data_IF_452770353171
#
_entry.id   IF_452770353171
#
_cell.length_a   1.000
_cell.length_b   1.000
_cell.length_c   1.000
_cell.angle_alpha   90.00
_cell.angle_beta   90.00
_cell.angle_gamma   90.00
#
_symmetry.space_group_name_H-M   'P 1'
#
loop_
_entity.id
_entity.type
_entity.pdbx_description
1 polymer ?
#
# COMPACT_ATOMS: atom_id res chain seq x y z
N UNK A 1 20.56 -5.62 13.47
CA UNK A 1 19.28 -6.03 12.99
C UNK A 1 18.71 -4.24 12.73
N UNK A 2 18.50 -4.00 14.12
CA UNK A 2 17.92 -2.49 14.66
C UNK A 2 18.88 -0.83 13.01
N UNK A 3 19.72 -1.67 13.15
CA UNK A 3 20.45 -0.53 11.65
C UNK A 3 19.98 -0.45 10.60
N UNK A 4 19.50 -1.84 10.42
CA UNK A 4 18.85 -2.14 8.93
C UNK A 4 17.73 -1.33 8.66
N UNK A 5 16.58 -1.87 10.02
CA UNK A 5 15.07 -1.33 9.74
C UNK A 5 14.99 0.19 9.91
N UNK A 6 16.37 0.87 11.15
CA UNK A 6 16.06 1.88 10.98
C UNK A 6 16.33 3.02 9.31
N UNK A 7 16.96 2.21 8.17
CA UNK A 7 17.67 2.48 7.13
C UNK A 7 16.80 1.51 5.88
N UNK A 8 16.00 1.34 6.31
CA UNK A 8 14.99 0.20 5.35
C UNK A 8 14.87 1.33 4.46
N UNK A 9 13.84 2.50 4.47
CA UNK A 9 13.42 3.34 3.79
C UNK A 9 14.56 4.54 3.29
N UNK A 10 14.00 4.45 2.00
CA UNK A 10 15.04 5.60 1.12
C UNK A 10 14.35 6.73 1.55
N UNK A 11 15.47 8.00 1.08
CA UNK A 11 14.98 9.46 1.75
C UNK A 11 14.06 9.80 1.05
N UNK A 12 14.25 9.38 -0.52
CA UNK A 12 12.71 9.91 -0.89
C UNK A 12 11.22 9.57 -0.79
N UNK A 13 11.74 8.66 0.07
CA UNK A 13 9.92 8.56 0.65
C UNK A 13 10.18 9.14 1.69
N UNK A 14 11.11 9.26 2.76
CA UNK A 14 11.23 9.81 4.22
C UNK A 14 9.87 10.68 4.28
N UNK A 15 9.81 11.63 3.12
CA UNK A 15 8.58 12.57 3.57
C UNK A 15 7.10 11.75 3.64
N UNK A 16 6.96 11.37 2.99
CA UNK A 16 5.87 10.39 2.80
C UNK A 16 5.52 9.48 3.97
N UNK A 17 6.54 8.35 4.58
CA UNK A 17 6.54 7.92 5.39
C UNK A 17 6.52 8.12 7.08
N UNK A 18 6.16 9.39 7.04
CA UNK A 18 5.54 10.65 8.43
C UNK A 18 4.58 11.37 7.55
N UNK A 19 3.63 11.12 7.04
CA UNK A 19 2.42 11.98 6.52
C UNK A 19 1.64 10.98 7.20
N UNK A 20 0.61 11.48 7.69
CA UNK A 20 -0.29 11.96 9.02
C UNK A 20 -1.23 10.64 7.97
N UNK A 21 -2.21 10.19 8.37
CA UNK A 21 -3.48 9.40 7.99
C UNK A 21 -4.64 10.35 7.95
N UNK A 22 -5.23 10.51 6.88
CA UNK A 22 -6.51 11.91 7.47
C UNK A 22 -7.89 10.94 6.53
N UNK A 23 -8.65 11.48 7.13
CA UNK A 23 -9.77 11.11 6.35
C UNK A 23 -9.96 11.02 5.11
N UNK A 24 -9.39 11.59 4.42
CA UNK A 24 -9.46 11.41 2.59
C UNK A 24 -8.81 9.64 2.81
N UNK A 25 -8.03 9.52 3.28
CA UNK A 25 -7.32 7.96 2.87
C UNK A 25 -8.30 6.77 2.92
N UNK A 26 -9.06 7.12 3.99
CA UNK A 26 -10.77 6.30 4.37
C UNK A 26 -11.49 6.43 2.78
N UNK A 27 -11.62 8.10 2.66
CA UNK A 27 -12.45 7.69 1.33
C UNK A 27 -12.18 7.62 0.12
N UNK A 28 -10.48 7.44 0.15
CA UNK A 28 -10.34 6.96 -1.10
C UNK A 28 -10.15 5.45 -1.43
N UNK A 29 -10.29 4.81 0.00
CA UNK A 29 -10.68 3.87 0.05
C UNK A 29 -11.64 2.73 -0.37
N UNK A 30 -12.92 3.52 -0.29
CA UNK A 30 -14.26 3.71 0.04
C UNK A 30 -14.50 3.51 -1.46
N UNK A 31 -13.97 4.87 -2.21
CA UNK A 31 -13.97 5.45 -3.42
C UNK A 31 -13.50 4.28 -4.72
N UNK A 32 -12.37 3.73 -3.96
CA UNK A 32 -11.96 2.30 -4.52
C UNK A 32 -12.47 1.10 -4.87
N UNK A 33 -13.13 0.66 -3.80
CA UNK A 33 -14.18 -0.44 -3.53
C UNK A 33 -15.42 -0.11 -4.20
N UNK A 34 -15.76 1.19 -4.32
CA UNK A 34 -17.21 1.68 -5.08
C UNK A 34 -17.04 1.30 -6.29
N UNK A 35 -15.97 1.77 -6.92
CA UNK A 35 -15.34 1.75 -8.49
C UNK A 35 -15.57 0.33 -8.85
N UNK A 36 -14.91 -0.47 -7.87
CA UNK A 36 -14.81 -2.27 -8.08
C UNK A 36 -16.05 -3.07 -8.19
N UNK A 37 -16.83 -2.66 -6.69
CA UNK A 37 -18.16 -3.27 -7.48
C UNK A 37 -18.93 -2.77 -8.68
N UNK A 38 -18.79 -1.37 -8.73
CA UNK A 38 -19.61 -0.66 -10.33
C UNK A 38 -19.25 -1.77 -11.39
N UNK A 39 -17.67 -1.85 -11.30
CA UNK A 39 -16.99 -2.52 -12.86
C UNK A 39 -17.60 -3.84 -12.33
N UNK A 40 -17.83 -4.62 -11.56
CA UNK A 40 -18.45 -6.05 -11.25
C UNK A 40 -19.74 -6.39 -11.49
N UNK A 41 -20.57 -5.25 -11.41
CA UNK A 41 -22.19 -5.50 -11.30
C UNK A 41 -22.29 -5.26 -12.68
N UNK A 42 -21.99 -3.87 -13.46
CA UNK A 42 -21.33 -3.73 -15.21
C UNK A 42 -21.67 -5.24 -15.93
N UNK A 43 -20.42 -6.04 -15.21
CA UNK A 43 -20.57 -7.28 -16.29
C UNK A 43 -21.45 -8.44 -15.52
N UNK A 44 -21.88 -8.50 -14.73
CA UNK A 44 -23.27 -9.33 -14.41
C UNK A 44 -24.06 -8.61 -14.93
N UNK A 45 -24.85 -7.30 -15.33
CA UNK A 45 -25.23 -7.52 -16.57
C UNK A 45 -25.65 -7.32 -17.73
N UNK A 46 -24.20 -7.32 -18.27
CA UNK A 46 -24.50 -7.52 -19.69
C UNK A 46 -24.29 -8.97 -20.27
N UNK A 47 -25.01 -9.79 -19.71
CA UNK A 47 -25.27 -10.98 -19.89
C UNK A 47 -24.31 -11.80 -20.80
N UNK A 48 -22.72 -11.56 -19.86
CA UNK A 48 -21.65 -12.69 -20.29
C UNK A 48 -22.01 -14.13 -19.45
N UNK A 49 -23.02 -13.87 -19.25
CA UNK A 49 -23.23 -15.48 -18.58
C UNK A 49 -22.90 -16.87 -17.98
N UNK A 50 -22.32 -16.72 -19.11
CA UNK A 50 -21.43 -18.21 -19.39
C UNK A 50 -20.02 -18.39 -19.39
N UNK A 51 -19.15 -16.92 -19.08
CA UNK A 51 -18.09 -17.33 -19.18
C UNK A 51 -17.50 -16.81 -17.31
N UNK A 52 -18.64 -16.77 -16.50
CA UNK A 52 -18.32 -16.39 -14.77
C UNK A 52 -18.72 -17.20 -14.31
N UNK A 53 -17.97 -17.97 -13.39
CA UNK A 53 -17.88 -18.60 -12.44
C UNK A 53 -18.98 -17.82 -11.43
N UNK A 54 -20.08 -18.29 -10.68
CA UNK A 54 -21.27 -17.53 -10.41
C UNK A 54 -20.76 -17.23 -8.99
N UNK A 55 -19.91 -18.30 -8.93
CA UNK A 55 -19.50 -18.80 -7.09
C UNK A 55 -18.52 -17.75 -6.81
N UNK A 56 -17.51 -17.54 -7.73
CA UNK A 56 -16.26 -17.17 -7.26
C UNK A 56 -17.02 -15.51 -7.52
N UNK A 57 -17.33 -15.21 -8.52
CA UNK A 57 -17.86 -13.32 -8.43
C UNK A 57 -19.14 -13.05 -7.52
N UNK A 58 -19.29 -13.86 -6.96
CA UNK A 58 -20.27 -13.50 -5.48
C UNK A 58 -19.73 -13.63 -4.91
N UNK A 59 -18.74 -14.31 -4.37
CA UNK A 59 -17.60 -14.64 -3.59
C UNK A 59 -16.86 -12.93 -3.01
N UNK A 60 -16.03 -12.41 -4.83
CA UNK A 60 -15.79 -11.11 -4.56
C UNK A 60 -16.48 -10.15 -4.51
N UNK A 61 -17.61 -10.22 -4.33
CA UNK A 61 -18.89 -9.22 -4.54
C UNK A 61 -19.43 -8.94 -2.88
N UNK A 62 -19.47 -10.12 -2.00
CA UNK A 62 -19.45 -9.91 -1.05
C UNK A 62 -18.31 -9.65 -0.32
N UNK A 63 -17.42 -10.24 -0.40
CA UNK A 63 -15.89 -9.48 0.47
C UNK A 63 -15.63 -8.03 -0.26
N UNK A 64 -16.06 -7.04 -0.90
CA UNK A 64 -15.39 -6.02 -1.61
C UNK A 64 -16.54 -5.21 -0.93
N UNK A 65 -17.98 -5.72 -0.32
CA UNK A 65 -18.95 -4.74 0.13
C UNK A 65 -18.56 -4.86 1.00
N UNK A 66 -18.49 -5.93 2.32
CA UNK A 66 -17.67 -6.32 3.62
C UNK A 66 -16.84 -5.01 3.53
N UNK A 67 -15.81 -4.77 3.07
CA UNK A 67 -14.80 -4.79 2.90
C UNK A 67 -14.35 -2.82 3.32
N UNK A 68 -15.70 -2.33 2.48
CA UNK A 68 -16.57 -1.28 2.00
C UNK A 68 -16.84 -0.76 3.29
N UNK A 69 -18.10 -1.68 3.47
CA UNK A 69 -18.72 -1.68 4.73
C UNK A 69 -17.26 -1.02 5.58
N UNK A 70 -16.58 -1.60 6.07
CA UNK A 70 -15.58 -1.76 7.31
C UNK A 70 -14.81 -0.44 7.32
N UNK A 71 -14.33 0.02 5.95
CA UNK A 71 -14.23 1.15 5.72
C UNK A 71 -15.20 2.45 5.92
N UNK A 72 -16.18 2.57 5.82
CA UNK A 72 -16.97 3.23 6.49
C UNK A 72 -17.25 3.83 7.60
N UNK A 73 -17.50 2.57 8.59
CA UNK A 73 -17.42 2.17 9.85
C UNK A 73 -15.97 3.29 10.42
N UNK A 74 -15.09 2.80 9.88
CA UNK A 74 -13.49 3.31 10.26
C UNK A 74 -13.68 5.21 10.32
N UNK A 75 -14.31 5.20 8.75
CA UNK A 75 -14.00 7.34 8.92
C UNK A 75 -15.35 7.86 10.26
N UNK A 76 -16.07 7.01 10.27
CA UNK A 76 -16.90 7.57 11.78
C UNK A 76 -16.24 7.25 12.68
N UNK A 77 -15.68 6.13 12.98
CA UNK A 77 -14.35 5.76 14.42
C UNK A 77 -13.28 6.65 14.13
N UNK A 78 -12.82 7.40 12.98
CA UNK A 78 -11.51 7.88 12.85
C UNK A 78 -11.19 9.27 14.38
N UNK A 79 -12.34 9.94 14.16
CA UNK A 79 -12.62 10.62 15.29
C UNK A 79 -11.70 10.43 16.65
N UNK A 80 -11.65 9.42 17.26
CA UNK A 80 -11.58 8.97 17.82
C UNK A 80 -9.79 8.26 18.45
N UNK A 81 -9.00 9.24 18.86
CA UNK A 81 -7.42 9.42 19.41
C UNK A 81 -7.21 8.09 20.09
N UNK A 82 -7.66 7.17 20.75
CA UNK A 82 -7.47 6.21 21.28
C UNK A 82 -7.34 4.69 20.26
N UNK A 83 -8.48 4.69 19.25
CA UNK A 83 -8.43 3.74 18.35
C UNK A 83 -7.87 3.88 16.79
N UNK A 84 -7.52 4.98 17.04
CA UNK A 84 -6.86 5.50 15.74
C UNK A 84 -5.70 4.67 14.73
N UNK A 85 -4.71 4.08 16.28
CA UNK A 85 -3.68 2.77 15.76
C UNK A 85 -3.82 1.62 14.95
N UNK A 86 -5.51 1.51 15.29
CA UNK A 86 -5.82 -0.39 14.97
C UNK A 86 -6.65 0.02 13.60
N UNK A 87 -7.36 1.71 13.44
CA UNK A 87 -7.72 2.19 12.13
C UNK A 87 -7.15 2.07 11.01
N UNK A 88 -5.67 2.91 11.52
CA UNK A 88 -4.89 2.89 10.41
C UNK A 88 -4.41 1.48 9.92
N UNK A 89 -4.69 0.56 10.72
CA UNK A 89 -4.34 -0.92 10.43
C UNK A 89 -4.81 -1.04 9.36
N UNK A 90 -6.15 -0.82 9.66
CA UNK A 90 -7.16 -1.62 8.68
C UNK A 90 -7.57 -0.84 7.37
N UNK A 91 -7.37 0.29 7.32
CA UNK A 91 -7.27 0.86 6.00
C UNK A 91 -5.72 0.73 5.35
N UNK A 92 -4.57 1.01 5.45
CA UNK A 92 -3.91 -0.11 5.10
C UNK A 92 -3.79 -1.33 4.82
N UNK A 93 -4.19 -2.06 5.13
CA UNK A 93 -4.54 -3.60 4.70
C UNK A 93 -5.56 -3.62 4.13
N UNK A 94 -6.14 -2.87 4.23
CA UNK A 94 -7.48 -2.29 3.23
C UNK A 94 -6.96 -1.98 1.90
N UNK A 95 -6.04 -1.45 1.33
CA UNK A 95 -5.51 -0.98 0.45
C UNK A 95 -4.35 -1.99 -0.09
N UNK A 96 -3.75 -2.96 0.64
CA UNK A 96 -3.37 -4.35 -0.11
C UNK A 96 -4.26 -5.23 -0.32
N UNK A 97 -4.87 -5.49 0.20
CA UNK A 97 -6.16 -6.24 -0.24
C UNK A 97 -6.88 -5.72 -1.43
N UNK A 98 -7.11 -4.53 -1.89
CA UNK A 98 -7.68 -4.20 -2.79
C UNK A 98 -7.01 -3.98 -4.10
N UNK A 99 -5.52 -4.37 -3.81
CA UNK A 99 -4.71 -4.95 -4.93
C UNK A 99 -5.27 -6.30 -5.58
N UNK A 100 -5.52 -7.39 -4.84
CA UNK A 100 -5.91 -8.35 -5.21
C UNK A 100 -7.65 -8.23 -5.33
N UNK A 101 -7.94 -7.63 -5.12
CA UNK A 101 -9.42 -7.56 -5.50
C UNK A 101 -9.68 -7.15 -7.27
N UNK A 102 -8.27 -6.44 -7.32
CA UNK A 102 -8.23 -5.57 -8.75
C UNK A 102 -8.14 -7.08 -9.65
N UNK A 103 -6.74 -7.50 -9.14
CA UNK A 103 -6.78 -9.26 -10.11
C UNK A 103 -7.58 -10.04 -10.30
N UNK A 104 -8.54 -10.00 -9.01
CA UNK A 104 -9.38 -11.23 -8.98
C UNK A 104 -11.40 -10.64 -10.16
N UNK A 105 -10.65 -9.37 -10.37
CA UNK A 105 -12.14 -8.74 -11.10
C UNK A 105 -11.60 -8.46 -12.61
N UNK A 106 -10.22 -8.87 -12.72
CA UNK A 106 -9.54 -8.80 -13.96
C UNK A 106 -9.61 -10.62 -14.48
N UNK A 107 -9.51 -11.23 -13.21
CA UNK A 107 -9.40 -12.89 -13.86
C UNK A 107 -11.22 -13.41 -13.83
N UNK A 108 -11.90 -12.60 -14.18
CA UNK A 108 -13.72 -12.98 -14.31
C UNK A 108 -13.61 -13.08 -15.70
N UNK A 109 -12.15 -12.12 -16.63
CA UNK A 109 -12.25 -12.35 -17.94
C UNK A 109 -12.08 -13.76 -18.41
N UNK A 110 -11.60 -14.65 -18.09
CA UNK A 110 -11.39 -16.04 -18.61
C UNK A 110 -12.35 -16.98 -17.77
N UNK A 111 -12.08 -17.86 -19.06
CA UNK A 111 -12.15 -19.61 -18.13
C UNK A 111 -11.67 -19.68 -16.91
N UNK A 112 -12.02 -20.92 -15.81
CA UNK A 112 -11.27 -21.00 -14.77
C UNK A 112 -10.64 -20.63 -13.51
N UNK A 113 -11.41 -18.85 -13.79
CA UNK A 113 -11.53 -17.60 -13.20
C UNK A 113 -10.63 -17.51 -11.69
N UNK A 114 -11.08 -18.75 -10.90
CA UNK A 114 -10.14 -18.98 -9.89
C UNK A 114 -8.88 -19.61 -9.45
N UNK A 115 -8.90 -20.50 -10.83
CA UNK A 115 -7.71 -20.95 -10.27
C UNK A 115 -6.02 -20.35 -10.87
N UNK A 116 -6.53 -19.50 -12.20
CA UNK A 116 -5.82 -18.27 -12.51
C UNK A 116 -5.67 -17.33 -11.51
N UNK A 117 -6.70 -16.58 -10.49
CA UNK A 117 -6.02 -15.85 -9.47
C UNK A 117 -5.47 -16.30 -9.09
N UNK A 118 -5.42 -17.71 -8.07
CA UNK A 118 -4.97 -18.30 -7.26
C UNK A 118 -3.51 -18.30 -7.69
N UNK A 119 -2.99 -19.07 -8.96
CA UNK A 119 -1.57 -19.24 -9.36
C UNK A 119 -0.94 -18.13 -9.24
N UNK A 120 -1.75 -17.03 -10.55
CA UNK A 120 -1.37 -15.46 -10.31
C UNK A 120 -0.73 -14.68 -8.58
N UNK A 121 -1.69 -14.97 -7.81
CA UNK A 121 -1.40 -14.80 -6.57
C UNK A 121 -0.30 -14.86 -5.94
N UNK A 122 -0.05 -16.52 -6.28
CA UNK A 122 1.27 -17.04 -5.65
C UNK A 122 2.31 -16.21 -6.02
N UNK A 123 2.61 -16.00 -7.94
CA UNK A 123 3.89 -15.06 -8.02
C UNK A 123 3.71 -13.56 -7.74
N UNK A 124 2.49 -12.85 -7.94
CA UNK A 124 2.93 -12.10 -6.85
C UNK A 124 3.34 -11.98 -5.57
N UNK A 125 2.60 -13.07 -4.97
CA UNK A 125 3.59 -13.02 -3.23
C UNK A 125 4.91 -13.09 -3.56
N UNK A 126 5.78 -14.18 -4.23
CA UNK A 126 6.89 -14.66 -4.96
C UNK A 126 7.59 -13.15 -5.08
N UNK A 127 6.98 -12.39 -5.97
CA UNK A 127 7.47 -11.05 -6.72
C UNK A 127 7.63 -9.98 -5.70
N UNK A 128 6.51 -9.77 -4.28
CA UNK A 128 6.59 -8.87 -2.74
C UNK A 128 7.48 -9.81 -2.28
N UNK A 129 7.97 -11.16 -1.96
CA UNK A 129 8.84 -11.46 -0.97
C UNK A 129 10.72 -11.25 -1.91
N UNK A 130 10.68 -11.19 -3.13
CA UNK A 130 11.75 -11.19 -3.99
C UNK A 130 12.36 -9.30 -3.94
N UNK A 131 11.02 -8.10 -3.66
CA UNK A 131 11.39 -7.10 -3.74
C UNK A 131 11.85 -6.53 -2.46
N UNK A 132 11.27 -7.24 -1.64
CA UNK A 132 11.46 -6.82 -0.28
C UNK A 132 12.82 -7.45 0.52
N UNK A 133 13.23 -8.41 -0.20
CA UNK A 133 15.01 -9.07 -0.05
C UNK A 133 15.77 -8.10 -0.62
N UNK A 134 15.87 -7.64 -2.14
CA UNK A 134 16.19 -6.97 -2.77
C UNK A 134 16.49 -5.44 -1.82
N UNK A 135 15.62 -4.97 -0.99
CA UNK A 135 16.04 -3.38 -0.52
C UNK A 135 16.86 -3.98 0.40
N UNK A 136 16.46 -5.43 1.57
CA UNK A 136 17.62 -5.86 2.49
C UNK A 136 18.68 -5.76 1.83
N UNK A 137 18.73 -6.10 0.77
CA UNK A 137 19.94 -6.44 0.60
C UNK A 137 20.92 -4.66 -0.23
N UNK A 138 20.22 -4.11 -0.57
CA UNK A 138 20.70 -2.84 -0.99
C UNK A 138 21.28 -2.01 0.45
N UNK A 139 20.66 -2.24 1.35
CA UNK A 139 20.83 -1.66 2.90
C UNK A 139 21.61 -2.33 3.80
N UNK A 140 21.62 -3.29 3.26
CA UNK A 140 22.82 -4.33 3.74
C UNK A 140 24.70 -3.81 3.19
N UNK A 141 24.17 -3.45 1.83
CA UNK A 141 25.71 -2.84 1.14
C UNK A 141 25.91 -1.72 1.65
N UNK A 142 24.50 -0.76 2.18
CA UNK A 142 24.60 0.73 1.93
C UNK A 142 25.50 0.96 3.20
N UNK A 143 25.19 0.23 4.66
CA UNK A 143 25.63 0.14 5.56
C UNK A 143 27.11 -0.23 5.66
N UNK A 144 27.43 -1.84 4.85
CA UNK A 144 28.72 -1.68 4.43
C UNK A 144 29.66 -0.49 4.43
N UNK A 145 29.10 -0.01 3.06
CA UNK A 145 30.33 0.46 2.66
C UNK A 145 30.19 2.05 3.37
N UNK A 146 29.27 2.17 4.49
CA UNK A 146 28.75 3.63 4.77
C UNK A 146 28.11 4.84 3.75
N UNK A 147 27.42 4.21 2.73
CA UNK A 147 27.11 4.79 1.95
C UNK A 147 25.90 4.76 1.26
N UNK A 148 25.25 5.56 1.90
CA UNK A 148 23.23 5.10 1.56
C UNK A 148 22.76 5.89 -0.23
N UNK A 149 23.19 6.81 -0.43
CA UNK A 149 23.18 6.61 -2.09
C UNK A 149 22.76 5.71 -3.09
N UNK A 150 23.70 4.93 -2.49
CA UNK A 150 23.28 3.44 -3.24
C UNK A 150 21.94 2.61 -3.40
N UNK A 151 21.61 2.73 -1.47
CA UNK A 151 20.09 2.24 -1.75
C UNK A 151 19.21 3.40 -1.76
N UNK A 152 19.88 4.18 -2.02
CA UNK A 152 18.34 6.10 -2.52
C UNK A 152 18.35 5.84 -4.30
N UNK A 153 19.31 5.45 -4.48
CA UNK A 153 19.26 5.38 -6.44
C UNK A 153 18.75 4.12 -6.57
N UNK A 154 19.00 2.94 -6.09
CA UNK A 154 18.31 1.87 -6.47
C UNK A 154 17.47 1.17 -5.69
N UNK A 155 16.61 1.89 -4.98
CA UNK A 155 15.46 1.14 -4.17
C UNK A 155 14.16 1.50 -5.42
N UNK A 156 14.11 2.39 -6.28
CA UNK A 156 13.12 1.99 -7.19
C UNK A 156 12.96 1.46 -8.59
N UNK A 157 14.41 0.81 -8.52
CA UNK A 157 14.65 0.27 -10.17
C UNK A 157 13.60 -0.78 -10.17
N UNK A 158 13.51 -2.01 -8.87
CA UNK A 158 12.82 -3.43 -8.91
C UNK A 158 11.16 -2.60 -9.42
N UNK A 159 10.84 -1.61 -8.53
CA UNK A 159 9.35 -1.28 -8.95
C UNK A 159 9.27 -0.31 -10.28
N UNK A 160 10.08 0.40 -10.64
CA UNK A 160 9.99 0.68 -11.96
C UNK A 160 10.19 0.10 -12.64
N UNK A 161 11.30 -0.90 -13.08
CA UNK A 161 11.15 -1.95 -14.05
C UNK A 161 10.03 -2.46 -14.10
N UNK A 162 9.41 -3.14 -12.84
CA UNK A 162 8.58 -4.15 -12.93
C UNK A 162 7.22 -3.64 -13.37
N UNK A 163 6.67 -2.88 -13.16
CA UNK A 163 5.76 -1.46 -13.22
C UNK A 163 5.81 -0.79 -14.75
N UNK A 164 7.33 -0.73 -15.19
CA UNK A 164 6.91 -0.44 -16.96
C UNK A 164 7.17 -1.39 -17.66
N UNK A 165 7.46 -2.71 -17.37
CA UNK A 165 7.42 -3.57 -18.26
C UNK A 165 5.92 -4.32 -17.95
N UNK A 166 5.20 -4.35 -16.94
CA UNK A 166 4.09 -4.76 -16.44
C UNK A 166 3.08 -3.63 -17.55
N UNK A 167 3.27 -2.16 -17.73
CA UNK A 167 2.44 -1.21 -18.15
C UNK A 167 3.14 -1.41 -20.17
N UNK A 168 3.84 -1.48 -20.24
CA UNK A 168 4.32 -2.09 -21.65
C UNK A 168 3.37 -3.20 -22.17
N UNK A 169 3.68 -4.54 -21.19
CA UNK A 169 2.64 -5.63 -21.58
C UNK A 169 1.26 -5.56 -21.38
N UNK A 170 1.17 -4.55 -20.73
CA UNK A 170 -1.06 -4.53 -20.72
C UNK A 170 -1.36 -3.40 -22.39
N UNK A 171 -0.07 -2.30 -22.23
CA UNK A 171 -0.54 -1.85 -23.68
C UNK A 171 -0.27 -3.17 -24.93
N UNK A 172 0.89 -3.72 -25.18
CA UNK A 172 0.66 -4.46 -26.35
C UNK A 172 -0.60 -5.86 -25.93
N UNK A 173 -0.63 -6.40 -25.40
CA UNK A 173 -2.48 -7.11 -25.15
C UNK A 173 -3.64 -6.45 -25.80
N UNK A 174 -3.51 -5.07 -25.41
CA UNK A 174 -4.24 -4.47 -26.15
C UNK A 174 -4.53 -4.16 -27.58
N UNK A 175 -3.41 -4.02 -27.92
CA UNK A 175 -2.89 -3.70 -29.43
C UNK A 175 -3.06 -4.79 -30.14
N UNK A 176 -2.45 -6.11 -29.87
CA UNK A 176 -2.34 -7.86 -30.73
C UNK A 176 -3.60 -8.63 -30.00
N UNK A 177 -4.25 -7.89 -29.11
CA UNK A 177 -6.08 -8.87 -28.56
C UNK A 177 -5.24 -10.25 -27.82
N UNK A 178 -4.67 -9.79 -27.07
CA UNK A 178 -4.06 -10.83 -26.58
C UNK A 178 -4.21 -11.12 -24.95
N UNK A 179 -5.65 -11.69 -24.64
CA UNK A 179 -5.97 -11.75 -23.10
C UNK A 179 -4.65 -12.59 -22.38
N UNK A 180 -3.87 -13.32 -22.73
CA UNK A 180 -2.54 -14.25 -22.04
C UNK A 180 -1.62 -13.07 -21.83
N UNK A 181 -1.65 -12.18 -22.31
CA UNK A 181 -0.65 -10.79 -22.19
C UNK A 181 -1.20 -9.77 -20.94
N UNK A 182 -2.29 -9.85 -20.54
CA UNK A 182 -2.84 -8.92 -19.05
C UNK A 182 -2.63 -9.78 -18.03
N UNK A 183 -2.52 -11.13 -18.24
CA UNK A 183 -2.21 -12.18 -16.98
C UNK A 183 -1.09 -12.19 -16.77
N UNK A 184 -0.28 -11.44 -17.85
CA UNK A 184 1.52 -11.36 -17.44
C UNK A 184 1.51 -9.95 -16.72
N UNK A 185 0.75 -9.28 -17.59
CA UNK A 185 0.79 -7.11 -17.29
C UNK A 185 0.78 -6.82 -15.82
N UNK A 186 -0.71 -7.35 -15.54
CA UNK A 186 -1.49 -7.18 -14.29
C UNK A 186 -0.72 -7.62 -13.11
N UNK A 187 0.26 -8.81 -12.86
CA UNK A 187 1.17 -9.03 -11.67
C UNK A 187 1.91 -8.11 -11.53
N UNK A 188 2.90 -8.19 -12.71
CA UNK A 188 3.93 -7.17 -12.42
C UNK A 188 3.70 -5.56 -11.81
N UNK A 189 2.88 -4.99 -12.47
CA UNK A 189 2.07 -4.04 -12.15
C UNK A 189 1.54 -4.07 -10.35
N UNK A 190 0.99 -4.88 -9.92
CA UNK A 190 0.42 -5.47 -8.84
C UNK A 190 1.72 -5.70 -7.75
N UNK A 191 2.46 -6.40 -7.83
CA UNK A 191 3.62 -6.30 -7.26
C UNK A 191 4.45 -5.30 -7.03
N UNK A 192 4.52 -4.22 -8.44
CA UNK A 192 5.13 -3.15 -8.27
C UNK A 192 4.50 -2.14 -6.89
N UNK A 193 2.97 -2.44 -6.79
CA UNK A 193 2.31 -1.55 -6.22
C UNK A 193 2.66 -1.70 -4.94
N UNK A 194 2.29 -2.90 -4.90
CA UNK A 194 3.09 -3.83 -3.44
C UNK A 194 4.51 -3.43 -2.82
N UNK A 195 5.12 -3.55 -3.52
CA UNK A 195 6.70 -3.25 -3.35
C UNK A 195 6.43 -1.75 -2.58
N UNK A 196 5.78 -0.71 -3.35
CA UNK A 196 5.54 0.15 -2.86
C UNK A 196 5.16 0.63 -1.35
N UNK A 197 4.18 -0.27 -1.73
CA UNK A 197 3.31 -0.39 0.07
C UNK A 197 4.42 -0.68 1.09
N UNK A 198 5.42 -1.16 1.35
CA UNK A 198 6.27 -1.33 2.21
C UNK A 198 6.72 0.29 2.63
N UNK A 199 6.80 1.03 2.04
CA UNK A 199 7.77 2.01 2.35
C UNK A 199 6.46 2.93 3.28
N UNK A 200 5.14 2.63 2.88
CA UNK A 200 4.29 3.42 3.99
C UNK A 200 4.09 2.85 4.88
N UNK A 201 4.30 1.88 4.95
CA UNK A 201 3.96 1.10 6.26
C UNK A 201 4.43 1.18 7.65
N UNK A 202 6.02 2.51 7.39
CA UNK A 202 6.57 3.28 8.44
C UNK A 202 5.04 4.40 8.96
N UNK A 203 4.23 5.06 8.12
CA UNK A 203 3.34 5.36 8.49
C UNK A 203 2.21 4.71 9.38
N UNK A 204 2.17 3.42 9.08
CA UNK A 204 1.37 2.71 10.30
C UNK A 204 1.73 2.23 11.81
N UNK A 205 3.43 2.33 11.45
CA UNK A 205 4.16 1.52 12.69
C UNK A 205 4.05 3.41 13.61
N UNK A 206 3.84 4.49 13.36
CA UNK A 206 4.24 5.20 13.96
C UNK A 206 3.16 6.04 14.84
N UNK A 207 2.04 5.87 14.43
CA UNK A 207 0.94 5.10 15.05
C UNK A 207 0.81 4.48 16.63
N UNK A 208 1.99 3.73 16.56
CA UNK A 208 2.41 2.57 17.74
C UNK A 208 3.05 3.04 18.31
N UNK A 209 3.88 4.04 17.90
CA UNK A 209 5.02 4.29 19.12
C UNK A 209 4.80 5.10 19.84
N UNK A 210 4.90 4.88 21.50
CA UNK A 210 4.68 5.60 22.37
C UNK A 210 5.14 7.04 21.94
N UNK A 211 3.93 8.22 22.53
CA UNK A 211 4.72 9.77 22.53
C UNK A 211 5.78 10.04 22.96
N UNK A 212 6.65 9.08 23.59
CA UNK A 212 7.88 9.53 24.28
C UNK A 212 8.81 9.71 23.26
N UNK A 213 9.12 11.16 22.99
CA UNK A 213 10.19 12.02 22.33
C UNK A 213 9.69 12.91 21.66
N UNK A 214 8.80 13.30 21.47
CA UNK A 214 7.79 14.62 20.65
C UNK A 214 8.07 16.08 21.55
N UNK A 215 7.56 15.59 22.95
CA UNK A 215 7.64 16.62 23.96
C UNK A 215 8.92 16.85 24.25
N UNK A 216 9.88 16.34 24.75
CA UNK A 216 11.28 17.20 25.33
C UNK A 216 11.83 17.57 24.96
N UNK A 217 11.79 17.87 23.35
CA UNK A 217 12.32 18.97 22.56
C UNK A 217 11.34 20.20 23.11
N UNK A 218 10.54 20.28 22.79
CA UNK A 218 9.56 21.24 23.25
C UNK A 218 10.17 21.68 24.66
N UNK A 219 10.10 21.17 25.18
CA UNK A 219 10.03 21.49 26.82
C UNK A 219 11.62 21.86 27.02
N UNK A 220 12.77 21.69 26.46
CA UNK A 220 13.53 22.25 26.11
C UNK A 220 13.96 23.98 25.72
N UNK A 221 13.12 24.02 24.64
CA UNK A 221 12.93 25.30 24.39
C UNK A 221 11.78 26.56 25.01
N UNK A 222 10.70 25.39 25.31
CA UNK A 222 9.88 26.11 26.56
C UNK A 222 10.29 26.65 28.45
N UNK A 223 11.44 25.99 28.40
CA UNK A 223 11.94 26.20 29.70
C UNK A 223 13.34 27.49 29.46
N UNK A 224 13.62 27.05 28.55
CA UNK A 224 14.49 28.24 28.15
C UNK A 224 13.74 30.13 28.11
N UNK A 225 12.50 29.83 27.31
CA UNK A 225 11.51 31.11 27.19
C UNK A 225 11.23 31.52 28.73
N UNK A 226 10.44 30.72 29.44
CA UNK A 226 10.46 30.66 31.04
C UNK A 226 11.54 31.42 31.86
N UNK A 227 12.85 31.10 31.64
CA UNK A 227 14.15 31.46 32.17
C UNK A 227 13.94 33.11 31.99
N UNK A 228 13.94 33.16 30.55
CA UNK A 228 14.46 34.61 30.25
C UNK A 228 13.76 35.42 30.40
N UNK A 229 11.87 35.28 30.55
CA UNK A 229 11.23 36.13 31.07
C UNK A 229 10.86 36.35 32.58
N UNK A 230 11.31 35.06 33.25
CA UNK A 230 11.73 35.01 34.60
C UNK A 230 12.76 36.21 35.06
N UNK A 231 13.81 36.35 33.86
CA UNK A 231 14.76 37.25 34.30
C UNK A 231 14.88 38.86 33.80
N UNK A 232 13.70 38.68 33.09
CA UNK A 232 13.86 40.60 32.55
C UNK A 232 12.44 40.87 34.08
N UNK A 233 11.80 39.70 33.94
CA UNK A 233 10.91 40.59 35.21
C UNK A 233 11.68 40.95 36.90
N UNK A 234 13.27 40.69 36.79
CA UNK A 234 13.66 41.22 38.15
C UNK A 234 14.29 42.54 37.71
N UNK A 235 13.73 43.77 37.76
CA UNK A 235 14.11 44.99 37.80
C UNK A 235 13.58 45.58 39.13
#
# INVERSE_FOLDING_TARGET
MNKIIENFIPDFYKKISKKEFKMNSFLLAVGGYGTLITILLIFQLTDTRSIFDNSFSRNLFVGMTGILLINLICIFLFKNKHIQKYLVIVVYLSGVVFLFFMLATVTLLIENSLEVFLKESIVILIGVVIGFLYNLFLVKISLKKQDFSIRDSFANYYMNILGGIGTIILLLSTTIDNTKLLFIGVPFVVISLLCLSFFHFSRVVSYWKKESNIELDKSIYGNSIEIMKKRKNKK
#
